data_IF_058525415708
#
_entry.id   IF_058525415708
#
_cell.length_a   1.000
_cell.length_b   1.000
_cell.length_c   1.000
_cell.angle_alpha   90.00
_cell.angle_beta   90.00
_cell.angle_gamma   90.00
#
_symmetry.space_group_name_H-M   'P 1'
#
loop_
_entity.id
_entity.type
_entity.pdbx_description
1 polymer ?
#
# COMPACT_ATOMS: atom_id res chain seq x y z
N UNK A 1 -77.57 -15.64 22.14
CA UNK A 1 -77.04 -14.95 20.96
C UNK A 1 -75.63 -13.87 20.94
N UNK A 2 -74.47 -15.05 21.15
CA UNK A 2 -73.19 -14.00 20.97
C UNK A 2 -72.12 -15.10 20.03
N UNK A 3 -71.90 -14.40 19.02
CA UNK A 3 -70.45 -14.72 18.11
C UNK A 3 -70.88 -15.86 17.10
N UNK A 4 -71.90 -15.66 16.41
CA UNK A 4 -71.44 -16.35 14.61
C UNK A 4 -70.85 -15.44 13.71
N UNK A 5 -71.27 -13.72 13.73
CA UNK A 5 -70.68 -12.89 12.67
C UNK A 5 -68.89 -12.88 12.98
N UNK A 6 -68.17 -12.89 14.19
CA UNK A 6 -67.06 -12.57 14.44
C UNK A 6 -66.14 -13.92 13.42
N UNK A 7 -66.67 -14.82 13.21
CA UNK A 7 -66.07 -16.55 12.47
C UNK A 7 -66.05 -16.19 11.37
N UNK A 8 -66.66 -15.74 10.55
CA UNK A 8 -67.06 -15.69 9.12
C UNK A 8 -66.45 -14.78 8.40
N UNK A 9 -65.91 -13.95 9.25
CA UNK A 9 -64.75 -12.50 8.53
C UNK A 9 -63.16 -13.08 9.39
N UNK A 10 -63.07 -14.06 10.03
CA UNK A 10 -61.84 -14.47 10.05
C UNK A 10 -61.87 -15.53 8.70
N UNK A 11 -62.38 -16.50 8.63
CA UNK A 11 -62.27 -17.39 7.66
C UNK A 11 -61.96 -16.45 6.45
N UNK A 12 -62.90 -15.58 5.97
CA UNK A 12 -62.61 -14.92 4.62
C UNK A 12 -61.62 -13.98 4.44
N UNK A 13 -60.93 -13.82 5.66
CA UNK A 13 -59.31 -13.39 5.83
C UNK A 13 -58.28 -14.20 5.40
N UNK A 14 -58.50 -15.56 6.21
CA UNK A 14 -58.03 -16.06 5.81
C UNK A 14 -57.96 -16.91 4.72
N UNK A 15 -58.49 -17.16 3.87
CA UNK A 15 -58.81 -17.51 2.78
C UNK A 15 -58.71 -16.64 1.35
N UNK A 16 -58.85 -15.35 1.72
CA UNK A 16 -58.13 -14.73 1.12
C UNK A 16 -56.74 -14.13 1.09
N UNK A 17 -55.76 -14.47 2.59
CA UNK A 17 -54.65 -14.50 2.75
C UNK A 17 -54.26 -15.92 2.18
N UNK A 18 -54.69 -17.15 2.23
CA UNK A 18 -54.48 -18.25 1.29
C UNK A 18 -54.49 -17.95 -0.35
N UNK A 19 -55.41 -17.26 -1.21
CA UNK A 19 -55.43 -16.68 -2.67
C UNK A 19 -54.28 -16.11 -2.62
N UNK A 20 -53.91 -14.78 -1.95
CA UNK A 20 -52.56 -13.91 -2.17
C UNK A 20 -51.26 -15.08 -2.46
N UNK A 21 -51.57 -15.92 -1.25
CA UNK A 21 -49.97 -16.94 -1.10
C UNK A 21 -49.39 -17.40 -2.50
N UNK A 22 -51.49 -18.24 -2.63
CA UNK A 22 -51.01 -19.36 -3.83
C UNK A 22 -50.86 -18.54 -4.97
N UNK A 23 -51.08 -17.17 -5.27
CA UNK A 23 -51.01 -16.27 -6.28
C UNK A 23 -49.38 -15.77 -6.51
N UNK A 24 -49.14 -15.62 -5.13
CA UNK A 24 -47.34 -14.96 -5.13
C UNK A 24 -46.98 -16.11 -5.26
N UNK A 25 -46.65 -17.59 -5.02
CA UNK A 25 -46.27 -18.67 -5.32
C UNK A 25 -45.89 -18.78 -6.74
N UNK A 26 -47.31 -19.20 -7.06
CA UNK A 26 -47.42 -19.31 -8.71
C UNK A 26 -46.86 -18.05 -9.77
N UNK A 27 -46.64 -16.85 -9.40
CA UNK A 27 -46.29 -15.93 -9.88
C UNK A 27 -44.76 -16.20 -9.66
N UNK A 28 -44.18 -17.07 -8.82
CA UNK A 28 -42.33 -17.22 -8.62
C UNK A 28 -42.35 -18.22 -9.17
N UNK A 29 -43.28 -19.33 -9.20
CA UNK A 29 -43.08 -20.09 -10.14
C UNK A 29 -43.06 -20.12 -11.56
N UNK A 30 -43.89 -19.26 -11.65
CA UNK A 30 -43.69 -18.42 -13.30
C UNK A 30 -42.20 -17.93 -14.14
N UNK A 31 -41.26 -17.35 -12.87
CA UNK A 31 -40.64 -16.46 -13.51
C UNK A 31 -39.41 -17.34 -13.50
N UNK A 32 -39.52 -18.94 -13.07
CA UNK A 32 -38.16 -19.37 -12.79
C UNK A 32 -37.48 -19.63 -14.27
N UNK A 33 -37.98 -19.79 -15.18
CA UNK A 33 -37.38 -19.66 -16.43
C UNK A 33 -37.11 -18.15 -17.32
N UNK A 34 -37.18 -17.72 -16.66
CA UNK A 34 -36.83 -16.10 -17.35
C UNK A 34 -35.72 -15.69 -16.36
N UNK A 35 -35.20 -15.02 -17.33
CA UNK A 35 -33.82 -14.09 -16.19
C UNK A 35 -34.56 -13.04 -15.76
N UNK A 36 -33.96 -12.97 -14.40
CA UNK A 36 -34.34 -12.01 -13.73
C UNK A 36 -34.96 -10.22 -14.28
N UNK A 37 -36.40 -10.23 -13.78
CA UNK A 37 -36.60 -8.75 -14.75
C UNK A 37 -36.66 -7.63 -13.66
N UNK A 38 -36.17 -6.28 -14.29
CA UNK A 38 -35.69 -5.50 -13.18
C UNK A 38 -36.50 -4.47 -11.87
N UNK A 39 -37.85 -5.36 -12.15
CA UNK A 39 -38.76 -5.08 -11.10
C UNK A 39 -38.37 -6.05 -9.61
N UNK A 40 -37.94 -7.07 -9.75
CA UNK A 40 -36.68 -7.93 -8.87
C UNK A 40 -36.01 -7.22 -8.18
N UNK A 41 -35.82 -6.32 -7.24
CA UNK A 41 -35.22 -5.40 -6.39
C UNK A 41 -33.72 -6.00 -6.26
N UNK A 42 -33.16 -6.50 -7.18
CA UNK A 42 -31.27 -6.91 -7.40
C UNK A 42 -31.26 -5.90 -7.95
N UNK A 43 -30.54 -4.40 -6.70
CA UNK A 43 -30.26 -3.25 -7.78
C UNK A 43 -28.48 -3.93 -8.25
N UNK A 44 -28.32 -3.60 -9.19
CA UNK A 44 -27.16 -3.68 -10.37
C UNK A 44 -26.26 -3.32 -9.44
N UNK A 45 -25.07 -3.85 -8.63
CA UNK A 45 -23.85 -2.81 -7.85
C UNK A 45 -23.42 -2.42 -8.87
N UNK A 46 -23.30 -0.95 -8.38
CA UNK A 46 -22.53 -0.11 -9.04
C UNK A 46 -21.74 0.12 -9.41
N UNK A 47 -21.20 -0.52 -10.99
CA UNK A 47 -19.65 -0.12 -10.98
C UNK A 47 -19.30 0.96 -11.42
N UNK A 48 -17.70 0.90 -10.15
CA UNK A 48 -17.18 2.80 -10.28
C UNK A 48 -16.18 2.50 -11.19
N UNK A 49 -16.07 4.17 -12.38
CA UNK A 49 -14.90 4.08 -13.17
C UNK A 49 -14.16 4.47 -12.11
N UNK A 50 -12.42 3.96 -12.71
CA UNK A 50 -11.07 4.20 -12.18
C UNK A 50 -11.11 5.81 -11.47
N UNK A 51 -11.89 7.26 -12.22
CA UNK A 51 -11.93 8.71 -11.62
C UNK A 51 -12.95 8.83 -10.92
N UNK A 52 -13.86 8.17 -10.91
CA UNK A 52 -14.75 8.57 -9.83
C UNK A 52 -14.31 8.82 -8.22
N UNK A 53 -15.20 10.06 -8.16
CA UNK A 53 -14.85 10.77 -6.94
C UNK A 53 -14.44 10.11 -5.65
N UNK A 54 -15.49 8.92 -5.95
CA UNK A 54 -15.79 8.19 -4.39
C UNK A 54 -13.95 7.33 -4.27
N UNK A 55 -13.86 7.10 -5.70
CA UNK A 55 -12.87 5.81 -5.89
C UNK A 55 -11.28 6.65 -4.89
N UNK A 56 -11.16 7.92 -5.95
CA UNK A 56 -10.08 9.07 -5.73
C UNK A 56 -9.92 9.36 -4.02
N UNK A 57 -11.01 9.98 -3.52
CA UNK A 57 -11.11 10.68 -2.54
C UNK A 57 -10.90 9.55 -1.36
N UNK A 58 -11.41 8.39 -0.94
CA UNK A 58 -11.18 7.20 -0.84
C UNK A 58 -9.92 6.80 -0.46
N UNK A 59 -9.00 7.32 -1.03
CA UNK A 59 -7.60 6.81 -1.48
C UNK A 59 -6.99 7.68 0.13
N UNK A 60 -7.34 8.39 0.07
CA UNK A 60 -6.50 9.64 1.43
C UNK A 60 -6.51 9.02 2.65
N UNK A 61 -7.88 9.06 3.48
CA UNK A 61 -7.30 7.89 4.40
C UNK A 61 -6.75 6.90 4.21
N UNK A 62 -6.85 6.14 3.45
CA UNK A 62 -6.28 4.95 3.40
C UNK A 62 -4.68 5.06 2.95
N UNK A 63 -3.95 6.23 2.73
CA UNK A 63 -2.97 6.38 2.31
C UNK A 63 -2.68 7.03 3.28
N UNK A 64 -2.88 8.05 4.81
CA UNK A 64 -2.79 8.60 5.98
C UNK A 64 -2.40 7.30 6.33
N UNK A 65 -3.60 6.14 6.72
CA UNK A 65 -3.33 5.05 7.60
C UNK A 65 -2.26 4.03 7.33
N UNK A 66 -1.94 4.17 5.85
CA UNK A 66 -0.95 3.27 5.47
C UNK A 66 0.50 3.82 5.54
N UNK A 67 0.90 5.25 5.54
CA UNK A 67 1.58 5.86 6.11
C UNK A 67 2.54 5.99 7.64
N UNK A 68 0.98 6.04 8.16
CA UNK A 68 1.14 6.03 9.91
C UNK A 68 1.71 4.70 10.09
N UNK A 69 1.16 3.73 9.56
CA UNK A 69 1.50 2.10 10.02
C UNK A 69 2.81 1.96 9.54
N UNK A 70 3.17 2.37 8.28
CA UNK A 70 4.24 2.51 7.90
C UNK A 70 5.75 3.04 8.65
N UNK A 71 5.74 4.10 9.22
CA UNK A 71 6.31 5.13 10.03
C UNK A 71 6.34 4.31 11.41
N UNK A 72 5.31 3.87 12.06
CA UNK A 72 5.00 3.53 13.45
C UNK A 72 5.28 2.18 13.70
N UNK A 73 5.57 1.54 12.30
CA UNK A 73 6.11 -0.11 12.65
C UNK A 73 8.10 0.05 12.87
N UNK A 74 7.66 1.05 11.24
CA UNK A 74 9.24 1.14 11.56
C UNK A 74 10.47 1.73 12.95
N UNK A 75 9.82 2.86 13.77
CA UNK A 75 9.80 3.00 14.62
C UNK A 75 9.58 2.11 15.55
N UNK A 76 8.65 1.21 15.66
CA UNK A 76 9.30 0.61 16.82
C UNK A 76 9.69 -0.75 16.41
N UNK A 77 9.94 -1.28 15.59
CA UNK A 77 11.25 -2.10 15.35
C UNK A 77 12.74 -1.52 15.07
N UNK A 78 13.08 -0.33 15.43
CA UNK A 78 14.17 0.26 15.42
C UNK A 78 14.97 0.28 16.25
N UNK A 79 15.74 -0.97 16.58
CA UNK A 79 16.00 -0.92 18.07
C UNK A 79 17.39 -1.40 18.55
N UNK A 80 17.82 -1.21 19.46
CA UNK A 80 19.86 -1.63 19.12
C UNK A 80 19.68 -3.29 19.35
N UNK A 81 19.98 -4.19 18.32
CA UNK A 81 20.29 -5.41 18.46
C UNK A 81 18.92 -6.28 17.54
N UNK A 82 18.38 -5.34 16.84
CA UNK A 82 17.39 -5.81 16.21
C UNK A 82 17.64 -7.07 15.33
N UNK A 83 17.40 -8.19 15.07
CA UNK A 83 17.95 -9.04 14.21
C UNK A 83 17.40 -9.08 13.09
N UNK A 84 16.42 -8.73 12.56
CA UNK A 84 15.56 -7.92 11.41
C UNK A 84 15.69 -6.69 11.12
N UNK A 85 15.71 -6.28 9.93
CA UNK A 85 15.67 -4.87 9.75
C UNK A 85 14.11 -4.21 9.76
N UNK A 86 14.39 -3.06 10.11
CA UNK A 86 12.70 -2.67 10.38
C UNK A 86 11.58 -2.75 9.16
N UNK A 87 12.38 -2.45 7.97
CA UNK A 87 11.29 -2.44 6.83
C UNK A 87 11.19 -4.05 6.10
N UNK A 88 11.76 -5.24 6.49
CA UNK A 88 11.02 -6.58 6.47
C UNK A 88 9.80 -6.81 7.32
N UNK A 89 9.47 -6.09 8.40
CA UNK A 89 8.20 -5.82 9.11
C UNK A 89 6.95 -5.22 8.24
N UNK A 90 7.55 -3.72 8.13
CA UNK A 90 6.60 -3.19 6.71
C UNK A 90 6.74 -3.77 5.78
N UNK A 91 7.15 -4.25 4.62
CA UNK A 91 7.02 -5.32 4.04
C UNK A 91 5.78 -6.34 4.49
N UNK A 92 6.07 -7.54 4.99
CA UNK A 92 5.51 -8.33 5.09
C UNK A 92 4.25 -7.77 5.77
N UNK A 93 3.79 -7.46 6.56
CA UNK A 93 2.70 -7.01 7.14
C UNK A 93 1.58 -6.39 5.88
N UNK A 94 1.76 -5.39 4.90
CA UNK A 94 1.78 -4.82 4.07
C UNK A 94 1.28 -6.09 2.81
N UNK A 95 2.19 -6.69 2.88
CA UNK A 95 2.21 -8.13 2.12
C UNK A 95 1.13 -8.69 2.43
N UNK A 96 1.24 -9.12 3.62
CA UNK A 96 -0.21 -10.21 4.36
C UNK A 96 -1.53 -9.58 4.09
N UNK A 97 -1.93 -7.96 4.41
CA UNK A 97 -2.82 -7.23 4.59
C UNK A 97 -3.68 -7.46 2.95
N UNK A 98 -2.26 -7.16 2.16
CA UNK A 98 -2.79 -7.03 0.77
C UNK A 98 -3.42 -8.61 0.08
N UNK A 99 -2.52 -9.50 0.86
CA UNK A 99 -2.94 -11.02 0.30
C UNK A 99 -4.11 -11.19 0.82
N UNK A 100 -4.47 -10.98 1.70
CA UNK A 100 -6.31 -11.33 2.64
C UNK A 100 -7.15 -10.09 1.50
N UNK A 101 -6.90 -9.24 1.62
CA UNK A 101 -7.59 -8.16 0.61
C UNK A 101 -8.24 -8.49 -0.56
N UNK A 102 -7.06 -9.21 -1.48
CA UNK A 102 -7.38 -9.88 -2.78
C UNK A 102 -8.35 -10.90 -2.76
N UNK A 103 -8.16 -12.08 -1.99
CA UNK A 103 -9.02 -12.95 -1.14
C UNK A 103 -10.80 -12.25 -1.15
N UNK A 104 -10.61 -11.17 -0.60
CA UNK A 104 -11.91 -10.82 -0.28
C UNK A 104 -13.05 -9.62 -1.36
N UNK A 105 -11.85 -9.91 -2.73
CA UNK A 105 -12.51 -9.13 -4.16
C UNK A 105 -13.78 -9.03 -4.05
N UNK A 106 -14.17 -10.05 -4.38
CA UNK A 106 -15.56 -10.01 -4.65
C UNK A 106 -17.04 -9.41 -3.33
N UNK A 107 -16.39 -10.25 -2.15
CA UNK A 107 -17.38 -9.32 -1.48
C UNK A 107 -17.27 -8.12 -1.19
N UNK A 108 -16.01 -7.22 -0.99
CA UNK A 108 -16.12 -5.84 -0.95
C UNK A 108 -16.47 -5.37 -2.28
N UNK A 109 -15.99 -6.01 -3.54
CA UNK A 109 -16.81 -5.18 -4.79
C UNK A 109 -18.64 -4.87 -4.76
N UNK A 110 -18.96 -6.21 -4.34
CA UNK A 110 -20.64 -6.44 -3.95
C UNK A 110 -21.17 -5.00 -3.33
N UNK A 111 -19.98 -5.11 -1.93
CA UNK A 111 -20.44 -4.47 -0.92
C UNK A 111 -20.26 -2.51 -1.46
N UNK A 112 -18.76 -2.40 -1.76
CA UNK A 112 -18.44 -0.91 -2.06
C UNK A 112 -17.10 -1.54 -2.64
N UNK A 113 -17.25 -1.51 -4.37
CA UNK A 113 -15.53 -1.18 -4.74
C UNK A 113 -14.51 -0.55 -4.62
N UNK A 114 -14.94 0.71 -3.76
CA UNK A 114 -14.07 1.90 -3.66
C UNK A 114 -12.95 1.64 -2.16
N UNK A 115 -13.97 0.20 -1.30
CA UNK A 115 -13.41 0.20 0.05
C UNK A 115 -12.19 -0.62 -1.12
N UNK A 116 -12.38 -2.05 -1.76
CA UNK A 116 -11.15 -2.66 -2.57
C UNK A 116 -9.87 -1.98 -2.81
N UNK A 117 -10.47 -1.08 -3.26
CA UNK A 117 -9.23 0.15 -3.87
C UNK A 117 -8.89 0.54 -2.61
N UNK A 118 -8.97 1.08 -1.94
CA UNK A 118 -9.00 1.98 -0.77
C UNK A 118 -7.77 0.91 0.24
N UNK A 119 -8.07 -0.33 0.39
CA UNK A 119 -7.25 -1.31 1.04
C UNK A 119 -6.17 -1.93 0.34
N UNK A 120 -6.29 -1.95 -1.20
CA UNK A 120 -4.98 -3.27 -1.95
C UNK A 120 -4.13 -1.43 -2.15
N UNK A 121 -4.86 -0.53 -2.41
CA UNK A 121 -3.87 0.57 -3.23
C UNK A 121 -3.78 1.76 -2.22
N UNK A 122 -5.04 2.50 -1.42
CA UNK A 122 -4.67 2.93 -0.88
C UNK A 122 -3.62 2.64 0.49
N UNK A 123 -4.27 2.03 1.57
CA UNK A 123 -3.30 1.33 3.04
C UNK A 123 -2.13 0.48 2.48
N UNK A 124 -2.69 -0.66 1.57
CA UNK A 124 -1.06 -1.73 1.56
C UNK A 124 0.10 -0.87 0.49
N UNK A 125 -0.82 -0.45 -0.09
CA UNK A 125 0.11 0.18 -1.33
C UNK A 125 1.20 1.40 -0.40
N UNK A 126 0.58 2.51 0.73
CA UNK A 126 0.98 3.40 1.50
C UNK A 126 2.11 2.91 2.69
N UNK A 127 1.42 1.49 3.14
CA UNK A 127 2.33 1.36 3.88
C UNK A 127 3.62 -0.08 3.42
N UNK A 128 3.40 -0.58 2.30
CA UNK A 128 4.48 -0.74 1.85
C UNK A 128 5.16 0.22 1.08
N UNK A 129 6.92 0.02 0.90
CA UNK A 129 7.84 0.81 -0.18
C UNK A 129 8.68 0.13 -0.38
N UNK A 130 8.56 0.27 -2.01
CA UNK A 130 9.63 -0.09 -2.86
C UNK A 130 10.87 0.94 -3.35
N UNK A 131 10.95 2.20 -2.63
CA UNK A 131 11.72 3.04 -2.92
C UNK A 131 12.91 2.80 -1.85
N UNK A 132 12.03 2.76 -0.36
CA UNK A 132 12.68 2.53 0.68
C UNK A 132 14.09 1.51 0.47
N UNK A 133 13.44 0.20 0.03
CA UNK A 133 13.95 -0.71 -0.02
C UNK A 133 15.01 -0.81 -0.89
N UNK A 134 15.13 -0.05 -2.01
CA UNK A 134 15.87 0.26 -2.99
C UNK A 134 17.06 1.14 -2.54
N UNK A 135 16.90 2.24 -1.40
CA UNK A 135 17.83 2.78 -0.61
C UNK A 135 18.66 2.01 0.45
N UNK A 136 18.20 0.97 0.76
CA UNK A 136 19.00 0.69 2.01
C UNK A 136 19.48 -0.67 1.41
N UNK A 137 19.28 -1.18 0.32
CA UNK A 137 20.28 -2.00 -0.50
C UNK A 137 21.43 -1.10 -1.12
N UNK A 138 21.02 -0.22 -1.56
CA UNK A 138 22.68 0.74 -2.12
C UNK A 138 23.09 1.49 -0.94
N UNK A 139 22.62 1.44 0.13
CA UNK A 139 23.08 1.87 1.22
C UNK A 139 24.40 0.96 2.13
N UNK A 140 23.48 0.10 1.99
CA UNK A 140 24.67 -1.58 2.09
C UNK A 140 25.72 -1.95 1.51
N UNK A 141 25.79 -1.22 0.02
CA UNK A 141 26.60 -1.67 -0.76
C UNK A 141 27.46 -0.04 -0.64
N UNK A 142 27.56 0.63 -0.48
CA UNK A 142 28.21 1.95 -0.34
C UNK A 142 28.83 2.15 1.19
N UNK A 143 28.59 1.14 2.10
CA UNK A 143 28.64 0.99 3.89
C UNK A 143 28.79 2.73 4.24
N UNK A 144 27.39 2.92 4.11
CA UNK A 144 26.98 4.28 4.77
C UNK A 144 27.03 4.64 6.04
N UNK A 145 26.94 3.36 7.10
CA UNK A 145 26.70 3.19 8.46
C UNK A 145 28.11 2.83 9.16
N UNK A 146 29.08 2.93 8.48
CA UNK A 146 30.25 2.46 9.01
C UNK A 146 30.30 1.15 10.41
N UNK A 147 29.39 0.25 10.06
CA UNK A 147 29.36 -1.35 10.67
C UNK A 147 30.34 -1.78 10.32
N UNK A 148 31.32 -1.98 11.40
CA UNK A 148 32.56 -3.27 11.56
C UNK A 148 32.10 -4.47 11.59
N UNK A 149 31.81 -4.82 10.43
CA UNK A 149 31.41 -6.11 9.80
C UNK A 149 32.07 -6.99 9.43
N UNK A 150 33.15 -7.69 10.30
CA UNK A 150 34.26 -8.84 10.08
C UNK A 150 34.05 -9.62 10.28
N UNK A 151 33.46 -10.25 8.77
CA UNK A 151 33.43 -12.00 8.88
C UNK A 151 34.92 -12.57 9.04
N UNK A 152 35.12 -13.46 9.52
CA UNK A 152 36.22 -14.44 9.72
C UNK A 152 37.73 -13.64 10.42
N UNK A 153 37.51 -12.78 11.30
CA UNK A 153 38.90 -12.72 12.08
C UNK A 153 38.36 -11.81 13.54
N UNK A 154 37.93 -13.43 14.09
CA UNK A 154 37.91 -13.25 15.78
C UNK A 154 39.15 -13.84 16.16
N UNK A 155 40.02 -14.01 15.10
CA UNK A 155 41.63 -14.18 15.47
C UNK A 155 42.15 -13.06 15.53
N UNK A 156 42.96 -12.48 16.72
CA UNK A 156 43.69 -11.35 17.25
C UNK A 156 45.01 -11.78 16.41
N UNK A 157 45.07 -11.14 14.81
CA UNK A 157 46.36 -10.58 13.95
C UNK A 157 46.01 -9.27 13.43
N UNK A 158 47.39 -8.14 14.10
CA UNK A 158 47.41 -6.85 13.77
C UNK A 158 47.57 -7.21 12.44
N UNK A 159 46.72 -7.37 11.36
CA UNK A 159 47.15 -6.93 9.93
C UNK A 159 45.75 -5.67 9.32
N UNK A 160 46.23 -4.50 8.82
CA UNK A 160 45.32 -3.84 8.03
C UNK A 160 44.87 -4.40 7.31
N UNK A 161 43.54 -4.24 6.63
CA UNK A 161 42.51 -4.90 6.00
C UNK A 161 42.86 -4.74 4.82
N UNK A 162 43.06 -6.00 3.72
CA UNK A 162 43.37 -5.39 2.31
C UNK A 162 41.97 -5.02 1.51
N UNK A 163 41.54 -4.11 0.81
CA UNK A 163 40.42 -3.52 0.54
C UNK A 163 39.39 -4.49 -0.42
N UNK A 164 39.84 -5.61 -0.73
CA UNK A 164 39.28 -6.38 -1.40
C UNK A 164 38.08 -7.20 -0.50
N UNK A 165 38.63 -7.46 1.01
CA UNK A 165 37.65 -8.76 1.41
C UNK A 165 36.52 -7.94 2.07
N UNK A 166 36.34 -6.76 1.98
CA UNK A 166 35.12 -5.58 2.58
C UNK A 166 34.04 -5.69 1.63
N UNK A 167 34.48 -5.57 0.25
CA UNK A 167 33.64 -5.56 -0.89
C UNK A 167 32.77 -6.58 -1.14
N UNK A 168 33.25 -7.48 -0.98
CA UNK A 168 32.10 -9.15 -1.03
C UNK A 168 31.12 -8.82 0.26
N UNK A 169 31.44 -8.74 1.41
CA UNK A 169 30.77 -8.44 2.58
C UNK A 169 29.35 -7.87 2.08
N UNK A 170 29.84 -6.07 1.48
CA UNK A 170 29.09 -5.60 1.54
C UNK A 170 27.89 -5.83 0.52
N UNK A 171 28.35 -6.49 -0.79
CA UNK A 171 27.79 -6.79 -2.18
C UNK A 171 26.78 -8.00 -1.63
N UNK A 172 27.26 -9.05 -0.92
CA UNK A 172 26.31 -10.35 -0.19
C UNK A 172 25.35 -9.86 0.82
N UNK A 173 25.51 -8.90 1.64
CA UNK A 173 24.49 -7.94 2.51
C UNK A 173 23.21 -7.47 1.27
N UNK A 174 23.60 -6.43 0.26
CA UNK A 174 22.37 -6.13 -0.45
C UNK A 174 21.86 -7.21 -1.35
N UNK A 175 22.37 -8.54 -2.08
CA UNK A 175 21.30 -9.51 -2.56
C UNK A 175 20.57 -10.06 -0.79
N UNK A 176 21.22 -10.40 0.19
CA UNK A 176 20.69 -10.60 1.42
C UNK A 176 19.25 -10.18 1.81
N UNK A 177 19.18 -8.22 1.80
CA UNK A 177 18.29 -8.09 2.09
C UNK A 177 17.12 -8.26 0.38
N UNK A 178 17.65 -7.90 -0.20
CA UNK A 178 17.01 -8.27 -1.64
C UNK A 178 16.26 -9.52 -1.46
N UNK A 179 16.77 -10.52 -1.07
CA UNK A 179 16.52 -11.91 -1.11
C UNK A 179 15.27 -12.37 -0.19
N UNK A 180 15.62 -11.76 1.21
CA UNK A 180 14.72 -11.81 2.29
C UNK A 180 13.07 -10.93 2.36
N UNK A 181 13.31 -9.63 1.69
CA UNK A 181 12.51 -8.52 1.64
C UNK A 181 11.46 -9.45 0.26
N UNK A 182 11.97 -9.83 -0.53
CA UNK A 182 10.88 -10.42 -1.82
C UNK A 182 10.60 -11.94 -1.51
N UNK A 183 11.34 -12.57 -0.61
CA UNK A 183 10.79 -14.10 -0.26
C UNK A 183 10.08 -13.76 1.00
N UNK A 184 9.79 -12.61 1.66
CA UNK A 184 8.67 -12.80 2.85
C UNK A 184 7.90 -11.96 2.13
N UNK A 185 7.72 -11.08 1.24
CA UNK A 185 6.67 -10.58 0.90
C UNK A 185 5.90 -11.17 -0.01
N UNK A 186 6.61 -12.55 -0.40
CA UNK A 186 5.62 -13.24 -1.46
C UNK A 186 5.10 -14.63 -0.61
N UNK A 187 5.48 -14.88 0.81
CA UNK A 187 5.22 -15.68 1.51
C UNK A 187 4.16 -15.63 2.39
N UNK A 188 3.89 -13.91 3.09
CA UNK A 188 2.84 -12.89 3.02
C UNK A 188 2.22 -13.05 2.37
N UNK A 189 1.87 -12.71 1.40
CA UNK A 189 0.79 -12.42 0.68
C UNK A 189 0.66 -13.98 0.24
N UNK A 190 0.63 -15.00 -0.16
CA UNK A 190 0.33 -16.24 -0.09
C UNK A 190 -0.30 -16.73 1.11
N UNK A 191 0.32 -16.21 2.52
CA UNK A 191 -0.55 -16.41 3.69
C UNK A 191 -1.44 -15.70 4.19
N UNK A 192 -1.75 -14.36 3.29
CA UNK A 192 -2.45 -13.48 3.52
C UNK A 192 -3.64 -14.09 2.86
N UNK A 193 -3.86 -14.57 1.76
CA UNK A 193 -4.38 -14.84 0.42
C UNK A 193 -5.47 -16.22 1.76
N UNK A 194 -4.49 -16.97 2.09
CA UNK A 194 -5.43 -17.93 2.93
C UNK A 194 -5.90 -17.87 4.17
N UNK A 195 -5.58 -16.82 5.14
CA UNK A 195 -6.11 -16.40 5.77
C UNK A 195 -7.76 -15.25 5.57
N UNK A 196 -7.27 -14.77 4.09
CA UNK A 196 -9.19 -14.45 3.58
C UNK A 196 -9.68 -15.49 3.16
N UNK A 197 -9.28 -16.55 2.90
CA UNK A 197 -10.06 -17.40 2.24
C UNK A 197 -10.67 -18.21 3.37
N UNK A 198 -9.96 -18.38 4.63
CA UNK A 198 -10.92 -18.75 6.08
C UNK A 198 -11.25 -18.22 6.64
N UNK A 199 -11.60 -16.73 6.42
CA UNK A 199 -12.10 -16.04 6.86
C UNK A 199 -13.15 -15.34 6.27
N UNK A 200 -13.33 -15.58 4.98
CA UNK A 200 -14.26 -15.38 3.96
C UNK A 200 -15.71 -15.76 4.30
N UNK A 201 -16.04 -17.17 4.73
CA UNK A 201 -17.52 -17.62 4.65
C UNK A 201 -17.85 -17.07 6.39
N UNK A 202 -17.00 -16.30 7.62
CA UNK A 202 -17.43 -15.79 8.58
C UNK A 202 -17.64 -14.37 7.96
N UNK A 203 -17.39 -13.73 7.23
CA UNK A 203 -17.47 -12.05 7.16
C UNK A 203 -18.76 -11.99 6.48
N UNK A 204 -19.45 -11.30 7.26
CA UNK A 204 -21.02 -10.85 6.37
C UNK A 204 -21.03 -9.69 6.30
N UNK A 205 -20.55 -9.07 4.83
CA UNK A 205 -20.89 -7.60 4.14
C UNK A 205 -22.54 -7.51 4.10
N UNK A 206 -22.80 -6.60 4.59
CA UNK A 206 -24.03 -5.83 4.47
C UNK A 206 -24.31 -5.22 2.93
N UNK A 207 -25.49 -5.25 2.79
CA UNK A 207 -26.47 -4.85 1.58
C UNK A 207 -25.74 -3.38 1.14
N UNK A 208 -25.53 -2.81 0.06
CA UNK A 208 -24.94 -2.12 -0.67
C UNK A 208 -25.51 -0.79 -0.43
N UNK A 209 -24.49 0.14 0.34
CA UNK A 209 -24.58 1.37 0.94
C UNK A 209 -25.41 1.99 0.14
N UNK A 210 -26.33 3.29 1.41
CA UNK A 210 -27.48 4.36 0.58
C UNK A 210 -26.95 5.04 0.30
N UNK A 211 -26.84 6.16 -0.63
CA UNK A 211 -26.91 7.43 -1.06
C UNK A 211 -26.39 7.89 0.21
N UNK A 212 -26.51 7.88 0.77
CA UNK A 212 -26.71 9.15 2.18
C UNK A 212 -25.31 8.42 2.51
N UNK A 213 -24.38 7.23 3.06
CA UNK A 213 -23.57 6.42 2.80
C UNK A 213 -22.68 6.72 2.52
N UNK A 214 -23.02 6.54 0.86
CA UNK A 214 -21.60 7.13 -0.35
C UNK A 214 -20.92 7.86 0.15
N UNK A 215 -21.92 9.30 0.53
CA UNK A 215 -21.72 10.74 0.03
C UNK A 215 -21.12 11.19 1.39
N UNK A 216 -21.32 10.77 2.53
CA UNK A 216 -20.74 10.79 3.81
C UNK A 216 -19.50 9.76 3.82
N UNK A 217 -19.28 8.92 3.51
CA UNK A 217 -17.65 8.25 3.10
C UNK A 217 -16.61 9.33 2.15
N UNK A 218 -17.24 9.91 0.97
CA UNK A 218 -16.43 11.00 0.14
C UNK A 218 -15.97 12.34 1.25
N UNK A 219 -17.21 12.67 1.48
CA UNK A 219 -16.93 13.90 2.73
C UNK A 219 -16.39 13.80 3.42
N UNK A 220 -16.15 12.74 4.52
CA UNK A 220 -14.91 12.33 5.27
C UNK A 220 -14.00 11.98 4.84
N UNK A 221 -13.76 11.70 3.71
CA UNK A 221 -12.26 11.17 2.94
C UNK A 221 -11.41 12.42 2.72
N UNK A 222 -12.34 13.38 1.55
CA UNK A 222 -12.39 14.54 2.14
C UNK A 222 -11.63 15.78 3.24
N UNK A 223 -12.33 15.72 4.47
CA UNK A 223 -12.19 16.09 5.46
C UNK A 223 -11.22 15.59 6.44
N UNK A 224 -10.62 14.56 6.03
CA UNK A 224 -9.49 14.05 6.66
C UNK A 224 -7.98 14.10 6.27
N UNK A 225 -8.33 14.42 5.00
CA UNK A 225 -7.22 14.63 4.45
C UNK A 225 -7.55 16.24 4.34
N UNK A 226 -8.08 16.98 4.13
CA UNK A 226 -7.89 18.80 5.03
C UNK A 226 -7.51 18.45 6.24
N UNK A 227 -8.06 17.72 7.61
CA UNK A 227 -6.94 17.27 8.61
C UNK A 227 -5.44 16.65 8.60
N UNK A 228 -5.00 16.51 7.71
CA UNK A 228 -3.82 16.13 7.66
C UNK A 228 -3.08 17.55 7.44
N UNK A 229 -3.37 18.38 6.67
CA UNK A 229 -2.80 19.80 6.60
C UNK A 229 -2.99 20.56 7.66
N UNK A 230 -3.86 20.80 8.37
CA UNK A 230 -4.65 21.42 9.52
C UNK A 230 -3.42 21.10 10.67
N UNK A 231 -3.11 19.68 10.96
CA UNK A 231 -2.61 19.01 11.82
C UNK A 231 -0.66 19.31 11.35
N UNK A 232 -0.77 19.42 10.28
CA UNK A 232 0.97 19.94 10.23
C UNK A 232 1.52 21.54 10.51
N UNK A 233 -0.09 22.43 10.33
CA UNK A 233 0.70 23.32 11.02
C UNK A 233 0.35 23.88 13.06
N UNK A 234 -0.61 22.81 13.18
CA UNK A 234 -1.40 22.71 14.15
C UNK A 234 -0.60 21.92 15.91
N UNK A 235 0.51 20.51 14.77
CA UNK A 235 0.57 20.31 15.96
C UNK A 235 2.40 20.45 16.13
N UNK A 236 2.83 20.16 17.40
CA UNK A 236 4.36 20.63 17.57
C UNK A 236 5.51 20.54 16.35
N UNK A 237 6.55 21.64 16.20
CA UNK A 237 7.41 21.47 15.23
C UNK A 237 8.13 19.83 15.22
N UNK A 238 8.38 19.20 16.52
CA UNK A 238 9.17 17.84 16.56
C UNK A 238 8.53 16.69 15.86
N UNK A 239 7.01 16.81 15.28
CA UNK A 239 6.53 15.92 14.71
C UNK A 239 6.30 16.71 13.42
N UNK A 240 6.95 17.38 13.03
CA UNK A 240 6.42 17.80 11.50
C UNK A 240 7.35 17.14 10.42
N UNK A 241 8.94 16.56 10.86
CA UNK A 241 9.59 16.02 10.32
C UNK A 241 9.34 14.34 10.48
N UNK A 242 8.76 13.94 11.59
CA UNK A 242 8.47 12.57 11.69
C UNK A 242 7.20 12.36 11.12
N UNK A 243 6.21 12.82 10.81
CA UNK A 243 4.81 12.36 10.78
C UNK A 243 4.27 13.35 9.82
N UNK A 244 3.76 14.25 10.42
CA UNK A 244 2.86 15.35 9.64
C UNK A 244 3.16 15.77 8.28
N UNK A 245 4.49 16.19 7.86
CA UNK A 245 4.81 16.36 6.59
C UNK A 245 4.42 15.22 5.34
N UNK A 246 4.93 13.68 6.11
CA UNK A 246 4.80 12.45 5.40
C UNK A 246 3.24 12.65 5.18
N UNK A 247 2.44 12.64 6.10
CA UNK A 247 0.69 12.49 5.78
C UNK A 247 0.05 13.52 4.82
N UNK A 248 0.54 14.64 4.88
CA UNK A 248 0.14 15.60 3.32
C UNK A 248 0.67 15.13 2.32
N UNK A 249 1.97 14.68 2.24
CA UNK A 249 2.07 13.93 0.68
C UNK A 249 1.72 12.42 0.65
N UNK A 250 1.77 12.03 1.45
CA UNK A 250 0.92 10.58 1.40
C UNK A 250 -0.05 10.21 0.05
N UNK A 251 -1.15 11.43 0.36
CA UNK A 251 -2.26 11.16 -0.78
C UNK A 251 -1.90 11.62 -2.04
N UNK A 252 -0.99 12.58 -2.40
CA UNK A 252 -0.57 12.80 -3.59
C UNK A 252 0.33 11.54 -4.41
N UNK A 253 1.31 11.17 -3.38
CA UNK A 253 1.90 9.71 -3.99
C UNK A 253 1.59 9.11 -4.33
N UNK A 254 -0.12 8.47 -3.64
CA UNK A 254 -0.69 7.21 -4.24
C UNK A 254 -1.43 7.63 -5.25
N UNK A 255 -2.04 9.00 -5.58
CA UNK A 255 -3.01 9.66 -6.35
C UNK A 255 -2.03 9.12 -7.33
N UNK A 256 -0.70 9.90 -7.71
CA UNK A 256 0.04 9.87 -8.94
C UNK A 256 0.79 8.09 -9.18
N UNK A 257 0.79 6.99 -8.50
CA UNK A 257 1.15 5.84 -8.12
C UNK A 257 -0.38 5.67 -9.11
N UNK A 258 -1.61 5.51 -8.32
CA UNK A 258 -2.93 5.13 -9.07
C UNK A 258 -3.42 5.44 -10.06
N UNK A 259 -2.91 6.77 -11.03
CA UNK A 259 -3.02 6.85 -12.00
C UNK A 259 -1.96 6.47 -12.62
N UNK A 260 -1.03 6.66 -12.47
CA UNK A 260 0.52 5.56 -13.53
C UNK A 260 -0.56 4.36 -13.75
N UNK A 261 -0.59 3.47 -12.32
CA UNK A 261 -1.29 2.08 -12.67
C UNK A 261 -2.61 1.90 -13.37
N UNK A 262 -3.47 2.71 -13.24
CA UNK A 262 -4.72 2.59 -14.21
C UNK A 262 -4.16 2.82 -15.66
N UNK A 263 -3.40 3.78 -16.24
CA UNK A 263 -3.12 4.04 -17.63
C UNK A 263 -2.53 3.60 -17.82
N UNK A 264 -1.04 3.00 -17.41
CA UNK A 264 0.04 2.70 -18.58
C UNK A 264 -0.53 0.52 -17.94
N UNK A 265 -0.63 0.03 -16.93
CA UNK A 265 -0.94 -1.46 -16.61
C UNK A 265 -1.70 -1.97 -17.72
N UNK A 266 -2.60 -1.32 -18.26
CA UNK A 266 -3.39 -2.19 -19.36
C UNK A 266 -2.80 -2.02 -20.54
N UNK A 267 -1.64 -1.13 -20.74
CA UNK A 267 -1.20 -0.67 -22.25
C UNK A 267 -0.21 -1.82 -22.86
N UNK A 268 0.91 -2.62 -21.69
CA UNK A 268 1.18 -3.36 -22.03
C UNK A 268 1.47 -4.35 -21.54
N UNK A 269 1.03 -5.29 -22.17
CA UNK A 269 0.88 -7.45 -22.04
C UNK A 269 2.26 -7.92 -21.27
N UNK A 270 3.16 -7.47 -21.50
CA UNK A 270 4.65 -7.95 -21.07
C UNK A 270 4.65 -7.75 -19.57
N UNK A 271 4.48 -6.57 -18.65
CA UNK A 271 4.64 -6.13 -17.44
C UNK A 271 3.76 -5.00 -17.24
N UNK A 272 3.47 -5.08 -15.74
CA UNK A 272 2.81 -4.24 -15.26
C UNK A 272 4.07 -2.96 -15.49
N UNK A 273 3.62 -2.04 -16.42
CA UNK A 273 4.59 -0.62 -17.00
C UNK A 273 4.12 0.48 -15.74
N UNK A 274 2.75 0.46 -15.56
CA UNK A 274 2.44 1.92 -14.67
C UNK A 274 2.66 1.59 -13.02
N UNK A 275 3.42 0.28 -12.53
CA UNK A 275 3.82 -0.18 -11.17
C UNK A 275 5.26 0.02 -11.38
N UNK A 276 5.83 -0.12 -12.57
CA UNK A 276 7.20 -0.15 -12.91
C UNK A 276 7.66 1.47 -12.83
N UNK A 277 6.71 2.13 -13.23
CA UNK A 277 6.98 3.08 -13.71
C UNK A 277 7.24 4.31 -12.21
N UNK A 278 6.07 4.14 -11.55
CA UNK A 278 5.83 4.58 -10.57
C UNK A 278 6.92 4.13 -9.31
N UNK A 279 7.41 2.71 -9.09
CA UNK A 279 8.44 2.34 -8.38
C UNK A 279 9.55 3.12 -8.82
N UNK A 280 10.42 2.81 -10.60
CA UNK A 280 11.12 3.88 -10.78
C UNK A 280 11.27 5.52 -10.45
N UNK A 281 10.21 5.91 -10.99
CA UNK A 281 10.12 7.80 -10.82
C UNK A 281 9.94 7.90 -8.82
N UNK A 282 9.33 6.79 -7.97
CA UNK A 282 9.86 7.24 -7.08
C UNK A 282 11.06 7.48 -6.20
N UNK A 283 11.82 6.35 -6.50
CA UNK A 283 12.65 5.66 -6.55
C UNK A 283 14.08 6.82 -7.02
N UNK A 284 13.93 7.34 -7.83
CA UNK A 284 14.77 8.49 -8.53
C UNK A 284 14.42 9.88 -7.81
N UNK A 285 13.13 9.78 -7.46
CA UNK A 285 12.66 11.59 -6.76
C UNK A 285 13.15 11.44 -5.45
N UNK A 286 13.07 9.98 -4.26
CA UNK A 286 13.70 9.36 -2.96
C UNK A 286 15.16 9.90 -3.19
N UNK A 287 15.98 9.69 -4.19
CA UNK A 287 17.44 9.73 -4.30
C UNK A 287 17.99 10.68 -4.53
N UNK A 288 17.09 11.79 -5.21
CA UNK A 288 17.01 13.29 -5.29
C UNK A 288 17.12 13.76 -4.41
N UNK A 289 15.91 13.83 -3.21
CA UNK A 289 15.70 14.52 -2.26
C UNK A 289 16.48 14.17 -0.79
N UNK A 290 16.99 13.05 -1.04
CA UNK A 290 18.41 12.68 -0.35
C UNK A 290 19.44 13.24 -0.43
N UNK A 291 20.08 13.36 -2.13
CA UNK A 291 20.88 14.44 -2.35
C UNK A 291 20.73 15.86 -1.80
N UNK A 292 19.77 15.97 -2.27
CA UNK A 292 19.40 17.95 -1.48
C UNK A 292 19.19 17.69 0.01
N UNK A 293 19.63 17.06 0.46
CA UNK A 293 19.11 16.73 2.10
C UNK A 293 21.23 17.18 2.52
N UNK A 294 21.74 16.28 1.41
CA UNK A 294 23.30 16.09 1.95
C UNK A 294 23.74 17.33 1.39
N UNK A 295 23.60 18.50 0.61
CA UNK A 295 24.48 19.38 0.18
C UNK A 295 25.28 20.22 1.28
N UNK A 296 25.89 21.07 0.79
CA UNK A 296 27.21 21.55 1.72
C UNK A 296 26.64 22.54 2.17
N UNK A 297 25.73 23.53 1.63
CA UNK A 297 25.17 24.43 2.02
C UNK A 297 23.78 24.59 3.04
N UNK A 298 23.62 24.86 3.98
CA UNK A 298 22.61 24.69 5.31
C UNK A 298 21.46 25.02 4.54
N UNK A 299 20.69 23.77 4.26
CA UNK A 299 18.91 23.69 3.87
C UNK A 299 18.36 24.25 5.10
N UNK A 300 17.31 25.45 4.90
CA UNK A 300 16.66 25.61 6.06
C UNK A 300 15.48 24.32 7.08
N UNK A 301 15.44 24.68 8.41
CA UNK A 301 15.08 24.11 8.60
C UNK A 301 13.61 23.40 8.05
N UNK A 302 12.71 24.05 7.69
CA UNK A 302 11.66 24.13 7.15
C UNK A 302 11.70 23.14 5.87
N UNK A 303 12.75 23.47 5.05
CA UNK A 303 12.96 22.96 3.57
C UNK A 303 13.49 21.00 4.09
N UNK A 304 14.36 21.08 4.82
CA UNK A 304 14.12 19.79 5.22
C UNK A 304 13.65 19.06 5.80
N UNK A 305 12.46 19.51 6.81
CA UNK A 305 11.33 18.78 7.10
C UNK A 305 10.12 18.43 5.85
N UNK A 306 10.09 19.69 5.07
CA UNK A 306 9.40 19.56 3.42
C UNK A 306 9.86 18.06 2.24
N UNK A 307 11.41 18.09 2.35
CA UNK A 307 12.34 16.90 2.02
C UNK A 307 11.95 15.69 2.42
N UNK A 308 11.91 15.45 4.06
CA UNK A 308 11.82 14.86 4.52
C UNK A 308 10.02 14.08 4.10
N UNK A 309 9.38 14.81 4.48
CA UNK A 309 7.83 13.90 4.47
C UNK A 309 7.70 14.01 2.43
N UNK A 310 8.70 14.67 1.39
CA UNK A 310 8.26 14.13 0.18
C UNK A 310 9.56 12.77 -0.06
N UNK A 311 10.12 12.09 0.96
CA UNK A 311 10.91 10.85 1.21
C UNK A 311 9.69 9.92 1.38
N UNK A 312 9.36 10.52 3.03
CA UNK A 312 8.67 9.62 3.63
C UNK A 312 7.32 9.11 3.03
N UNK A 313 6.88 10.42 2.82
CA UNK A 313 4.95 10.22 2.38
C UNK A 313 5.34 10.11 1.31
N UNK A 314 5.36 11.68 0.04
CA UNK A 314 5.39 11.27 -1.05
C UNK A 314 5.50 10.03 -1.91
N UNK A 315 7.08 9.88 -2.16
CA UNK A 315 7.87 8.56 -2.22
C UNK A 315 7.36 7.48 -1.98
N UNK A 316 7.50 7.20 -0.62
CA UNK A 316 6.85 6.01 -0.18
C UNK A 316 5.84 5.91 -0.44
N UNK A 317 4.57 6.88 -0.65
CA UNK A 317 3.15 6.29 -0.86
C UNK A 317 3.59 6.15 -2.48
N UNK A 318 4.27 6.47 -3.50
CA UNK A 318 4.02 6.67 -4.31
C UNK A 318 5.15 4.95 -5.10
N UNK A 319 5.37 4.74 -4.61
CA UNK A 319 6.04 3.38 -4.56
C UNK A 319 5.54 2.15 -4.16
N UNK A 320 5.88 1.03 -4.13
CA UNK A 320 5.10 -0.13 -3.74
C UNK A 320 5.96 -1.98 -3.69
N UNK A 321 6.07 -2.23 -2.49
CA UNK A 321 6.21 -3.69 -2.80
C UNK A 321 4.93 -4.38 -2.65
N UNK A 322 3.95 -4.30 -2.09
CA UNK A 322 2.67 -5.12 -2.14
C UNK A 322 1.94 -5.22 -3.06
N UNK A 323 1.72 -4.43 -4.01
CA UNK A 323 1.18 -4.43 -5.19
C UNK A 323 2.45 -4.98 -6.39
N UNK A 324 3.20 -5.09 -6.33
CA UNK A 324 4.76 -5.47 -6.98
C UNK A 324 4.59 -6.75 -6.75
N UNK A 325 4.89 -7.49 -5.65
CA UNK A 325 4.38 -8.70 -4.95
C UNK A 325 3.59 -9.80 -5.26
N UNK A 326 2.47 -8.82 -5.41
CA UNK A 326 0.61 -9.38 -5.70
C UNK A 326 1.01 -9.83 -7.20
N UNK A 327 1.50 -9.02 -8.10
CA UNK A 327 1.54 -8.77 -9.26
C UNK A 327 2.66 -9.93 -9.79
N UNK A 328 3.91 -10.44 -9.11
CA UNK A 328 4.62 -11.40 -9.42
C UNK A 328 4.30 -12.41 -9.18
N UNK A 329 3.64 -12.97 -8.28
CA UNK A 329 2.46 -13.84 -7.53
C UNK A 329 1.99 -14.40 -8.98
N UNK A 330 1.04 -13.14 -9.45
CA UNK A 330 -0.16 -13.89 -10.25
C UNK A 330 0.60 -13.57 -11.75
N UNK A 331 2.15 -13.20 -12.20
CA UNK A 331 2.67 -13.29 -13.45
C UNK A 331 3.15 -14.76 -13.44
N UNK A 332 3.28 -15.49 -14.93
CA UNK A 332 3.64 -16.53 -15.33
C UNK A 332 5.30 -16.92 -15.00
N UNK A 333 6.02 -17.68 -14.69
CA UNK A 333 7.79 -17.68 -13.51
C UNK A 333 8.74 -17.11 -14.45
N UNK A 334 8.64 -16.72 -16.20
CA UNK A 334 9.66 -16.57 -16.73
C UNK A 334 9.14 -14.83 -17.19
N UNK A 335 7.94 -14.11 -17.22
CA UNK A 335 7.94 -12.91 -17.20
C UNK A 335 7.43 -12.23 -15.56
N UNK A 336 7.26 -13.16 -14.49
CA UNK A 336 7.79 -12.77 -12.96
C UNK A 336 9.11 -12.76 -13.05
N UNK A 337 10.36 -13.50 -12.82
CA UNK A 337 11.58 -13.38 -12.83
C UNK A 337 11.93 -12.09 -13.74
N UNK A 338 11.33 -11.86 -14.95
CA UNK A 338 12.25 -10.87 -15.99
C UNK A 338 12.01 -9.55 -14.88
N UNK A 339 10.52 -9.27 -14.57
CA UNK A 339 9.94 -8.21 -14.16
C UNK A 339 10.73 -7.60 -12.45
N UNK A 340 10.96 -8.67 -11.95
CA UNK A 340 11.78 -8.56 -10.51
C UNK A 340 13.12 -8.20 -11.06
N UNK A 341 13.94 -8.88 -12.08
CA UNK A 341 15.26 -8.54 -12.32
C UNK A 341 15.10 -6.89 -12.74
N UNK A 342 14.34 -6.61 -13.44
CA UNK A 342 14.29 -5.02 -14.32
C UNK A 342 13.65 -3.82 -13.18
N UNK A 343 12.97 -4.43 -12.30
CA UNK A 343 12.37 -3.33 -11.40
C UNK A 343 13.30 -3.04 -10.15
N UNK A 344 14.35 -4.08 -10.29
CA UNK A 344 15.51 -3.96 -9.43
C UNK A 344 16.87 -3.51 -9.83
N UNK A 345 17.03 -3.88 -11.00
CA UNK A 345 17.92 -3.42 -11.93
C UNK A 345 17.88 -1.75 -12.16
N UNK A 346 17.04 -1.47 -12.38
CA UNK A 346 16.44 -0.14 -12.66
C UNK A 346 16.47 0.37 -11.44
N UNK A 347 15.96 0.34 -10.26
CA UNK A 347 15.80 0.84 -9.01
C UNK A 347 17.31 1.04 -8.41
N UNK A 348 18.22 0.19 -8.62
CA UNK A 348 19.74 -0.16 -8.28
C UNK A 348 19.93 1.20 -8.99
N UNK A 349 19.98 1.26 -10.72
CA UNK A 349 20.42 2.26 -11.39
C UNK A 349 20.19 3.47 -10.88
N UNK A 350 18.90 4.07 -10.95
CA UNK A 350 18.24 5.17 -11.13
C UNK A 350 18.91 5.78 -9.45
N UNK A 351 19.25 4.85 -8.27
CA UNK A 351 20.04 4.99 -7.06
C UNK A 351 21.86 5.38 -7.39
N UNK A 352 21.82 4.54 -7.99
CA UNK A 352 23.42 4.97 -8.57
C UNK A 352 24.04 5.87 -8.96
N UNK A 353 23.10 6.05 -9.91
CA UNK A 353 23.30 7.92 -11.24
C UNK A 353 22.64 9.01 -10.42
N UNK A 354 21.81 9.03 -9.42
CA UNK A 354 21.89 10.21 -8.38
C UNK A 354 22.32 10.15 -7.39
N UNK A 355 22.48 9.54 -6.55
CA UNK A 355 23.24 9.58 -5.41
C UNK A 355 24.88 9.16 -5.08
N UNK A 356 25.05 8.03 -6.17
CA UNK A 356 26.93 7.73 -6.47
C UNK A 356 27.50 9.25 -6.71
N UNK A 357 27.43 9.81 -7.48
CA UNK A 357 28.09 11.38 -7.77
C UNK A 357 28.48 11.58 -6.87
N UNK A 358 27.20 12.17 -5.80
CA UNK A 358 26.86 12.62 -4.69
C UNK A 358 28.11 12.19 -3.75
N UNK A 359 28.09 11.03 -3.43
CA UNK A 359 28.88 9.95 -2.38
C UNK A 359 30.60 10.42 -2.97
N UNK A 360 30.84 9.66 -4.25
CA UNK A 360 32.51 9.70 -4.52
C UNK A 360 32.72 11.01 -5.39
N UNK A 361 31.90 12.43 -5.40
CA UNK A 361 32.61 13.78 -6.26
C UNK A 361 32.17 14.69 -5.06
N UNK A 362 31.14 14.74 -4.31
CA UNK A 362 31.29 15.42 -3.00
C UNK A 362 32.02 14.45 -1.71
N UNK A 363 32.57 15.49 -0.70
CA UNK A 363 33.10 14.90 0.68
C UNK A 363 31.78 14.60 1.36
N UNK A 364 30.66 14.26 0.95
CA UNK A 364 29.18 13.85 1.65
C UNK A 364 29.17 12.97 2.92
N UNK A 365 30.11 12.18 2.83
CA UNK A 365 30.72 11.54 3.75
C UNK A 365 30.56 11.67 5.48
N UNK A 366 30.81 13.31 5.62
CA UNK A 366 31.01 13.61 6.87
C UNK A 366 30.09 14.95 7.64
N UNK A 367 28.90 15.05 6.81
CA UNK A 367 28.05 16.19 7.59
C UNK A 367 26.59 15.79 6.70
N UNK A 368 25.43 15.20 7.01
CA UNK A 368 24.16 15.61 7.24
C UNK A 368 24.17 16.84 7.49
N UNK A 369 23.52 17.71 6.59
CA UNK A 369 23.76 19.45 6.37
C UNK A 369 22.20 19.85 6.88
N UNK A 370 21.20 18.74 7.08
CA UNK A 370 20.31 18.53 7.19
C UNK A 370 19.77 18.82 9.23
N UNK A 371 19.07 19.83 9.41
CA UNK A 371 19.12 20.14 11.08
C UNK A 371 17.65 20.59 11.33
N UNK A 372 16.78 19.06 11.48
CA UNK A 372 15.45 19.68 11.77
C UNK A 372 15.16 20.63 13.26
N UNK A 373 13.73 21.43 13.49
CA UNK A 373 13.66 22.41 14.08
C UNK A 373 12.85 21.13 15.17
#
# INVERSE_FOLDING_TARGET
MVDTSSSRNADDLEDQAAEVVDAEETHRAETIDRPPDEDQDIRKSKVYKPYDLAVVLILAPASILGVLGRLGTSSLTTYDGSSVFALAYVQGIGCLVMGFGLSLKEPLGRYYGPFYTAITTGFCGSFTTFSGWQLDIFNSWINASDYRRGGLRDVSFPIPPLRHELTHVQFINGIGISTITLSLSLASISFGATLGQLAEPYLKFPRFPPKWQRYSITVISALVYGASIVTFFLLSDSFRHQATAALIFSYPGTLTRYFLSTVLNPRYRALPSGTLAANILGTALLAAFQVLQNVNSPVSPYACTVLQGLKDGYCGCLTTVSTFAAEVRDLGRWKACRYVVVSWVLGQLMMLLILGPSYWTGHAQERITCRFQ
#
